data_IF_778002847066
#
_entry.id   IF_778002847066
#
_cell.length_a   1.000
_cell.length_b   1.000
_cell.length_c   1.000
_cell.angle_alpha   90.00
_cell.angle_beta   90.00
_cell.angle_gamma   90.00
#
_symmetry.space_group_name_H-M   'P 1'
#
loop_
_entity.id
_entity.type
_entity.pdbx_description
1 polymer ?
#
# COMPACT_ATOMS: atom_id res chain seq x y z
N UNK A 1 -16.35 14.30 28.17
CA UNK A 1 -15.75 13.36 28.83
C UNK A 1 -14.58 12.65 28.19
N UNK A 2 -13.62 12.20 29.60
CA UNK A 2 -12.37 12.02 29.00
C UNK A 2 -12.51 9.83 28.65
N UNK A 3 -12.00 10.03 27.28
CA UNK A 3 -12.58 7.83 27.20
C UNK A 3 -10.78 7.47 28.05
N UNK A 4 -11.24 6.31 28.37
CA UNK A 4 -10.14 5.33 28.85
C UNK A 4 -9.98 3.80 28.17
N UNK A 5 -8.64 3.76 27.87
CA UNK A 5 -8.30 2.68 26.85
C UNK A 5 -7.28 1.78 27.55
N UNK A 6 -7.07 0.43 27.46
CA UNK A 6 -6.51 -0.15 27.82
C UNK A 6 -5.12 -0.24 27.40
N UNK A 7 -4.86 -0.13 25.73
CA UNK A 7 -3.59 0.45 24.92
C UNK A 7 -4.04 1.52 24.25
N UNK A 8 -3.14 2.68 23.93
CA UNK A 8 -3.11 3.63 23.15
C UNK A 8 -2.18 3.37 21.89
N UNK A 9 -2.34 3.32 20.51
CA UNK A 9 -1.37 3.64 19.71
C UNK A 9 -1.16 4.50 18.75
N UNK A 10 -0.38 5.29 18.94
CA UNK A 10 0.12 6.29 17.89
C UNK A 10 0.98 6.67 17.37
N UNK A 11 0.10 6.55 15.96
CA UNK A 11 0.41 6.12 14.13
C UNK A 11 0.04 4.99 14.46
N UNK A 12 -0.65 4.74 12.44
CA UNK A 12 -1.36 3.55 12.06
C UNK A 12 -0.52 3.79 10.66
N UNK A 13 0.52 3.43 10.94
CA UNK A 13 1.66 3.08 9.97
C UNK A 13 1.10 1.28 10.15
N UNK A 14 2.33 0.34 9.13
CA UNK A 14 2.33 -0.87 9.27
C UNK A 14 2.55 -1.36 11.11
N UNK A 15 3.33 -0.98 11.54
CA UNK A 15 3.73 -1.03 12.77
C UNK A 15 2.51 -0.96 14.09
N UNK A 16 1.91 -0.03 13.97
CA UNK A 16 0.87 0.96 14.64
C UNK A 16 -0.34 -0.07 14.62
N UNK A 17 -0.85 -0.13 13.13
CA UNK A 17 -1.94 -1.04 12.77
C UNK A 17 -1.85 -2.26 13.09
N UNK A 18 -1.04 -3.04 13.00
CA UNK A 18 -0.65 -4.55 13.24
C UNK A 18 -0.56 -4.49 15.11
N UNK A 19 0.08 -3.91 15.84
CA UNK A 19 -0.09 -3.62 17.32
C UNK A 19 -1.56 -3.33 17.52
N UNK A 20 -2.54 -2.75 17.45
CA UNK A 20 -3.53 -2.15 17.70
C UNK A 20 -4.48 -3.17 17.59
N UNK A 21 -4.35 -4.15 15.90
CA UNK A 21 -5.10 -4.91 16.11
C UNK A 21 -5.11 -6.03 17.05
N UNK A 22 -3.56 -6.34 17.29
CA UNK A 22 -3.54 -7.78 17.67
C UNK A 22 -3.65 -7.01 19.33
N UNK A 23 -3.74 -6.25 19.83
CA UNK A 23 -4.29 -5.26 21.29
C UNK A 23 -5.19 -6.17 21.46
N UNK A 24 -6.41 -6.02 20.35
CA UNK A 24 -7.61 -5.80 20.41
C UNK A 24 -8.08 -7.20 20.49
N UNK A 25 -7.58 -8.22 19.64
CA UNK A 25 -7.51 -9.62 19.40
C UNK A 25 -7.57 -10.36 21.22
N UNK A 26 -6.35 -9.39 21.65
CA UNK A 26 -6.16 -10.00 22.75
C UNK A 26 -7.51 -9.58 24.44
N UNK A 27 -8.35 -8.78 23.53
CA UNK A 27 -9.58 -8.49 24.24
C UNK A 27 -9.45 -7.17 25.16
N UNK A 28 -8.06 -6.58 25.12
CA UNK A 28 -7.94 -5.27 25.04
C UNK A 28 -8.65 -4.12 24.57
N UNK A 29 -9.13 -2.94 25.37
CA UNK A 29 -9.68 -1.78 24.89
C UNK A 29 -8.60 -1.12 24.04
N UNK A 30 -8.47 -0.50 23.04
CA UNK A 30 -7.80 -0.07 21.90
C UNK A 30 -7.90 0.76 21.29
N UNK A 31 -6.98 1.80 21.48
CA UNK A 31 -7.54 3.53 20.25
C UNK A 31 -5.99 3.21 19.79
N UNK A 32 -6.21 3.67 18.23
CA UNK A 32 -5.43 3.92 17.41
C UNK A 32 -5.27 5.33 16.94
N UNK A 33 -4.43 6.12 17.27
CA UNK A 33 -4.47 7.48 16.69
C UNK A 33 -3.79 7.83 15.44
N UNK A 34 -4.46 8.52 14.70
CA UNK A 34 -3.63 9.24 13.15
C UNK A 34 -3.93 10.46 13.29
N UNK A 35 -2.57 11.15 12.75
CA UNK A 35 -2.74 12.72 12.24
C UNK A 35 -2.88 12.76 10.62
N UNK A 36 -2.72 11.69 9.64
CA UNK A 36 -2.43 11.88 8.52
C UNK A 36 -3.40 12.55 7.75
N UNK A 37 -3.40 13.07 6.91
CA UNK A 37 -4.84 13.70 6.17
C UNK A 37 -3.98 13.52 4.65
N UNK A 38 -5.23 13.26 4.32
CA UNK A 38 -4.80 13.17 2.50
C UNK A 38 -5.53 14.66 1.82
N UNK A 39 -5.34 14.56 0.58
CA UNK A 39 -5.52 16.09 -0.29
C UNK A 39 -6.84 16.56 -0.03
N UNK A 40 -8.41 15.99 0.53
CA UNK A 40 -9.42 16.22 0.73
C UNK A 40 -9.42 16.43 2.46
N UNK A 41 -8.36 16.47 2.98
CA UNK A 41 -8.36 17.10 4.51
C UNK A 41 -8.61 15.78 5.52
N UNK A 42 -9.04 14.43 4.91
CA UNK A 42 -9.97 13.12 5.30
C UNK A 42 -8.57 12.50 6.25
N UNK A 43 -8.70 12.10 7.60
CA UNK A 43 -8.02 11.04 8.12
C UNK A 43 -7.74 10.12 7.07
N UNK A 44 -6.22 9.52 6.78
CA UNK A 44 -5.96 7.99 6.08
C UNK A 44 -5.38 7.38 7.00
N UNK A 45 -5.58 6.06 7.26
CA UNK A 45 -4.57 5.08 8.22
C UNK A 45 -3.91 4.33 7.05
N UNK A 46 -3.02 3.76 7.65
CA UNK A 46 -2.06 2.58 6.74
C UNK A 46 -0.42 3.59 7.04
N UNK A 47 -0.09 4.80 7.14
CA UNK A 47 1.21 5.39 6.84
C UNK A 47 1.54 5.78 5.90
N UNK A 48 2.87 6.37 5.82
CA UNK A 48 3.67 6.19 4.07
C UNK A 48 3.56 4.57 3.72
N UNK A 49 3.58 3.85 4.07
CA UNK A 49 4.18 2.47 3.64
C UNK A 49 2.71 2.16 2.45
N UNK A 50 1.34 2.12 2.98
CA UNK A 50 0.01 2.17 1.92
C UNK A 50 0.09 3.21 1.49
N UNK A 51 0.22 4.53 1.66
CA UNK A 51 -0.26 5.54 0.85
C UNK A 51 0.64 5.94 0.04
N UNK A 52 1.63 5.76 0.07
CA UNK A 52 2.37 7.13 -0.82
C UNK A 52 4.48 6.35 -0.36
N UNK A 53 4.39 5.19 -0.25
CA UNK A 53 5.84 4.23 0.24
C UNK A 53 5.69 2.79 -0.78
N UNK A 54 5.82 1.97 0.42
CA UNK A 54 5.86 0.52 0.04
C UNK A 54 4.95 0.06 -0.55
N UNK A 55 3.66 -0.03 -0.71
CA UNK A 55 2.39 -0.53 -1.50
C UNK A 55 2.27 0.17 -3.00
N UNK A 56 2.23 1.36 -3.14
CA UNK A 56 2.21 1.86 -4.70
C UNK A 56 3.79 2.08 -5.09
N UNK A 57 4.95 2.06 -4.41
CA UNK A 57 5.64 1.59 -5.31
C UNK A 57 6.22 0.44 -5.70
N UNK A 58 6.14 -0.93 -4.99
CA UNK A 58 6.16 -2.07 -5.71
C UNK A 58 5.21 -2.67 -6.38
N UNK A 59 4.05 -1.69 -6.73
CA UNK A 59 2.81 -1.67 -7.93
C UNK A 59 3.30 -1.52 -8.54
N UNK A 60 3.76 -0.09 -8.72
CA UNK A 60 4.79 0.09 -10.17
C UNK A 60 5.95 -0.47 -10.67
N UNK A 61 6.66 -0.65 -9.64
CA UNK A 61 8.06 -1.99 -9.64
C UNK A 61 7.19 -2.88 -10.56
N UNK A 62 6.11 -3.87 -10.19
CA UNK A 62 5.81 -5.17 -10.72
C UNK A 62 5.16 -4.57 -12.11
N UNK A 63 4.43 -3.73 -12.55
CA UNK A 63 4.19 -3.52 -13.61
C UNK A 63 5.42 -3.20 -14.82
N UNK A 64 6.21 -1.90 -14.35
CA UNK A 64 7.54 -2.16 -15.31
C UNK A 64 8.25 -3.13 -15.05
N UNK A 65 7.94 -4.31 -14.35
CA UNK A 65 9.11 -5.25 -14.50
C UNK A 65 8.52 -5.98 -15.66
N UNK A 66 7.06 -6.46 -15.51
CA UNK A 66 6.55 -7.02 -16.54
C UNK A 66 6.53 -6.77 -17.60
N UNK A 67 6.14 -4.95 -17.97
CA UNK A 67 7.01 -5.00 -19.23
C UNK A 67 7.95 -5.07 -19.58
N UNK A 68 9.27 -5.18 -19.34
CA UNK A 68 10.57 -5.31 -19.50
C UNK A 68 10.57 -6.65 -19.82
N UNK A 69 10.22 -7.52 -19.00
CA UNK A 69 9.82 -8.89 -19.32
C UNK A 69 9.60 -9.45 -20.54
N UNK A 70 8.56 -8.98 -21.02
CA UNK A 70 7.34 -9.31 -22.10
C UNK A 70 8.52 -8.96 -23.80
N UNK A 71 9.27 -7.49 -23.20
CA UNK A 71 10.09 -6.59 -24.12
C UNK A 71 10.96 -7.47 -24.44
N UNK A 72 12.36 -8.23 -23.48
CA UNK A 72 13.59 -8.10 -23.38
C UNK A 72 13.85 -9.78 -22.87
N UNK A 73 13.15 -10.27 -22.33
CA UNK A 73 12.94 -11.65 -22.09
C UNK A 73 12.28 -12.71 -22.17
N UNK A 74 11.35 -12.44 -22.90
CA UNK A 74 10.17 -13.45 -23.33
C UNK A 74 11.00 -14.52 -24.26
N UNK A 75 11.79 -14.44 -25.49
CA UNK A 75 12.16 -15.09 -25.85
C UNK A 75 12.60 -16.25 -25.77
N UNK A 76 13.80 -16.16 -24.47
CA UNK A 76 15.00 -17.12 -24.14
C UNK A 76 13.76 -18.08 -23.31
N UNK A 77 12.34 -17.89 -23.23
CA UNK A 77 11.17 -19.23 -23.00
C UNK A 77 10.93 -19.33 -24.17
N UNK A 78 11.20 -18.85 -25.18
CA UNK A 78 10.33 -19.63 -26.46
C UNK A 78 8.93 -18.55 -27.01
N UNK A 79 8.86 -18.04 -26.19
CA UNK A 79 7.61 -16.93 -26.32
C UNK A 79 7.66 -16.08 -27.12
N UNK A 80 6.67 -15.68 -28.27
CA UNK A 80 7.00 -14.63 -29.48
C UNK A 80 6.29 -13.91 -29.09
N UNK A 81 6.56 -12.55 -28.43
CA UNK A 81 5.33 -11.14 -28.59
C UNK A 81 5.55 -10.27 -29.62
N UNK A 82 4.62 -9.78 -30.28
CA UNK A 82 4.25 -8.57 -30.95
C UNK A 82 4.77 -7.41 -30.40
N UNK A 83 4.59 -6.31 -31.09
CA UNK A 83 4.98 -4.96 -29.99
C UNK A 83 4.65 -4.75 -29.05
N UNK A 84 5.48 -4.09 -28.45
CA UNK A 84 4.93 -4.25 -26.41
C UNK A 84 4.97 -2.69 -26.51
N UNK A 85 3.99 -2.47 -25.82
CA UNK A 85 3.47 -0.88 -25.77
C UNK A 85 3.40 -1.27 -24.17
N UNK A 86 3.72 0.60 -23.40
CA UNK A 86 3.07 0.36 -22.02
C UNK A 86 2.38 1.74 -21.89
N UNK A 87 0.84 1.82 -21.60
CA UNK A 87 -0.30 2.86 -20.80
C UNK A 87 0.02 3.55 -19.28
N UNK A 88 0.53 4.43 -19.43
CA UNK A 88 1.19 5.17 -18.19
C UNK A 88 0.56 5.43 -17.26
N UNK A 89 -0.83 6.29 -17.77
CA UNK A 89 -1.68 6.28 -17.00
C UNK A 89 -2.95 5.02 -16.57
N UNK A 90 -2.75 3.77 -17.18
CA UNK A 90 -3.32 2.68 -16.75
C UNK A 90 -2.33 2.48 -16.15
N UNK A 91 -1.93 2.26 -15.77
CA UNK A 91 -0.18 1.96 -14.74
C UNK A 91 -0.34 2.51 -13.08
N UNK A 92 -0.50 3.80 -13.41
CA UNK A 92 -1.08 4.61 -12.39
C UNK A 92 -2.28 4.53 -11.71
N UNK A 93 -3.05 4.51 -12.70
CA UNK A 93 -4.72 4.16 -12.21
C UNK A 93 -4.72 2.92 -11.54
N UNK A 94 -3.80 1.44 -12.03
CA UNK A 94 -3.94 0.34 -11.02
C UNK A 94 -2.99 0.49 -9.83
N UNK A 95 -1.91 1.37 -10.00
CA UNK A 95 -1.49 1.29 -8.43
C UNK A 95 -2.31 2.01 -7.85
N UNK A 96 -3.01 3.34 -8.03
CA UNK A 96 -4.43 3.95 -6.71
C UNK A 96 -5.11 2.87 -6.79
N UNK A 97 -5.41 1.76 -7.13
CA UNK A 97 -6.46 -0.05 -6.49
C UNK A 97 -5.80 -0.69 -6.21
N UNK A 98 -4.63 -0.63 -6.19
CA UNK A 98 -3.79 -1.52 -4.86
C UNK A 98 -3.66 -1.01 -3.45
#
# INVERSE_FOLDING_TARGET
>A
MASSYDVVVIGSGPAGYVAAIRAAQLGFSTACVEKWLNKEGKTVFGGTCLNVGCIPSKALLDSSHKFMEARDHFDVHGITVGKVGVDVPAMIARKDKV
#
